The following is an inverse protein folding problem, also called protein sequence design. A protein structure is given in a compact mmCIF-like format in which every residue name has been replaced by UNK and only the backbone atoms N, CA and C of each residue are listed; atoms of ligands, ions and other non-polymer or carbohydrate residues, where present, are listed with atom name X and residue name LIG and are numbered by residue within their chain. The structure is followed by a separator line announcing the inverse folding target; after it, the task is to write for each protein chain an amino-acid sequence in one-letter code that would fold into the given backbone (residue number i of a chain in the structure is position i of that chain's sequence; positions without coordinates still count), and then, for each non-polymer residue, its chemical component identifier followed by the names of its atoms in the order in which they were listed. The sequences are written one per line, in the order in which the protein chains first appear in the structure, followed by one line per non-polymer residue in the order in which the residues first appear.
data_IF_363633258825
#
_entry.id   IF_363633258825
#
_cell.length_a   1.000
_cell.length_b   1.000
_cell.length_c   1.000
_cell.angle_alpha   90.00
_cell.angle_beta   90.00
_cell.angle_gamma   90.00
#
_symmetry.space_group_name_H-M   'P 1'
#
loop_
_entity.id
_entity.type
_entity.pdbx_description
1 polymer ?
#
# COMPACT_ATOMS: atom_id res chain seq x y z
N UNK A 1 -20.96 -0.71 14.42
CA UNK A 1 -20.22 -0.36 13.35
C UNK A 1 -19.08 0.62 14.48
N UNK A 2 -17.97 -0.15 14.46
CA UNK A 2 -16.96 0.37 15.41
C UNK A 2 -15.52 1.38 15.24
N UNK A 3 -14.85 2.47 15.73
CA UNK A 3 -14.04 2.50 15.13
C UNK A 3 -12.29 2.11 15.53
N UNK A 4 -11.90 2.02 14.37
CA UNK A 4 -10.47 1.50 15.35
C UNK A 4 -9.40 2.35 14.38
N UNK A 5 -8.13 2.39 15.12
CA UNK A 5 -7.31 2.91 14.46
C UNK A 5 -5.99 1.66 13.34
N UNK A 6 -5.71 2.30 12.49
CA UNK A 6 -5.27 1.45 11.34
C UNK A 6 -4.85 0.15 11.81
N UNK A 7 -3.52 0.77 12.60
CA UNK A 7 -3.09 -0.46 13.82
C UNK A 7 -3.38 -1.14 14.19
N UNK A 8 -4.63 -1.12 15.11
CA UNK A 8 -5.17 -2.53 15.34
C UNK A 8 -6.23 -2.93 14.49
N UNK A 9 -6.22 -2.80 13.23
CA UNK A 9 -6.63 -3.78 12.08
C UNK A 9 -5.85 -4.18 11.18
N UNK A 10 -4.61 -3.77 10.88
CA UNK A 10 -3.91 -3.93 9.82
C UNK A 10 -1.46 -3.72 9.80
N UNK A 11 -1.37 -3.87 9.44
CA UNK A 11 0.08 -3.97 9.15
C UNK A 11 0.41 -3.23 8.48
N UNK A 12 0.94 -2.01 9.02
CA UNK A 12 1.80 -0.60 8.21
C UNK A 12 3.03 -1.02 7.89
N UNK A 13 3.70 -0.76 6.90
CA UNK A 13 4.87 -1.14 6.38
C UNK A 13 6.11 -0.16 5.35
N UNK A 14 7.10 0.16 5.81
CA UNK A 14 7.63 1.19 4.85
C UNK A 14 8.48 -0.01 3.81
N UNK A 15 8.93 0.81 2.17
CA UNK A 15 9.55 -0.18 2.21
C UNK A 15 10.89 0.35 2.50
N UNK A 16 11.84 -0.31 1.37
CA UNK A 16 13.31 -0.37 2.05
C UNK A 16 14.14 1.05 1.56
N UNK A 17 14.92 1.35 2.70
CA UNK A 17 15.19 2.60 2.44
C UNK A 17 16.48 3.30 1.33
N UNK A 18 16.83 3.65 0.70
CA UNK A 18 17.53 4.02 -0.48
C UNK A 18 19.10 3.46 0.10
N UNK A 19 19.74 3.18 1.09
CA UNK A 19 20.62 2.76 1.41
C UNK A 19 20.56 0.92 1.43
N UNK A 20 19.53 0.61 1.42
CA UNK A 20 18.78 -1.20 1.26
C UNK A 20 19.00 -1.35 -0.42
N UNK A 21 18.77 -0.60 -1.15
CA UNK A 21 18.41 -1.48 -2.89
C UNK A 21 18.52 0.48 -3.61
N UNK A 22 19.58 0.46 -4.19
CA UNK A 22 20.46 1.72 -4.66
C UNK A 22 19.61 1.50 -6.41
N UNK A 23 19.83 2.43 -7.04
CA UNK A 23 19.32 2.26 -8.66
C UNK A 23 20.06 1.12 -9.48
N UNK A 24 21.63 1.17 -9.27
CA UNK A 24 22.33 0.17 -9.52
C UNK A 24 22.14 -1.06 -9.12
N UNK A 25 21.28 -1.56 -8.32
CA UNK A 25 21.06 -2.74 -7.99
C UNK A 25 19.94 -3.57 -8.86
N UNK A 26 19.46 -2.39 -9.45
CA UNK A 26 17.87 -3.21 -10.89
C UNK A 26 18.52 -3.70 -11.14
N UNK A 27 18.10 -4.92 -12.01
CA UNK A 27 19.00 -6.00 -13.07
C UNK A 27 17.47 -5.68 -14.39
N UNK A 28 18.24 -6.79 -15.65
CA UNK A 28 17.49 -6.51 -16.85
C UNK A 28 16.25 -7.71 -16.41
N UNK A 29 16.52 -8.90 -15.75
CA UNK A 29 15.65 -10.16 -15.52
C UNK A 29 15.56 -9.98 -14.02
N UNK A 30 14.55 -10.84 -13.56
CA UNK A 30 14.50 -10.26 -12.14
C UNK A 30 12.52 -10.51 -11.54
N UNK A 31 12.47 -9.89 -10.22
CA UNK A 31 11.30 -9.49 -9.42
C UNK A 31 10.82 -8.24 -9.79
N UNK A 32 9.53 -7.75 -10.45
CA UNK A 32 9.23 -5.83 -9.97
C UNK A 32 9.44 -5.58 -8.86
N UNK A 33 10.02 -4.16 -8.78
CA UNK A 33 9.58 -3.54 -7.73
C UNK A 33 8.19 -2.05 -8.20
N UNK A 34 7.60 -2.35 -7.49
CA UNK A 34 6.73 -0.72 -7.54
C UNK A 34 6.81 -0.14 -6.64
N UNK A 35 7.24 1.07 -7.81
CA UNK A 35 7.65 2.42 -6.91
C UNK A 35 5.76 3.53 -6.94
N UNK A 36 6.55 4.56 -6.56
CA UNK A 36 5.19 5.74 -6.77
C UNK A 36 4.36 6.12 -8.37
N UNK A 37 5.00 5.93 -9.37
CA UNK A 37 4.63 5.97 -10.71
C UNK A 37 4.00 4.78 -11.12
N UNK A 38 4.13 3.73 -10.91
CA UNK A 38 3.15 2.37 -10.72
C UNK A 38 1.84 2.33 -9.97
N UNK A 39 1.41 3.74 -9.14
CA UNK A 39 0.20 3.45 -8.51
C UNK A 39 -1.16 3.72 -9.37
N UNK A 40 -1.99 3.41 -9.66
CA UNK A 40 -3.12 3.94 -10.57
C UNK A 40 -4.49 3.32 -9.85
N UNK A 41 -5.37 3.68 -10.74
CA UNK A 41 -6.33 3.89 -9.82
C UNK A 41 -6.95 1.78 -10.11
N UNK A 42 -7.03 1.56 -8.35
CA UNK A 42 -7.01 0.38 -8.42
C UNK A 42 -5.91 -0.64 -8.76
N UNK A 43 -5.24 -0.23 -9.94
CA UNK A 43 -4.21 -1.52 -10.01
C UNK A 43 -2.93 -0.62 -10.39
N UNK A 44 -2.28 -1.68 -10.71
CA UNK A 44 -0.69 -0.93 -10.97
C UNK A 44 -0.13 -0.49 -12.62
N UNK A 45 0.03 0.22 -12.61
CA UNK A 45 0.65 0.13 -14.26
C UNK A 45 1.76 -0.31 -13.96
N UNK A 46 2.00 -1.37 -15.50
CA UNK A 46 3.21 -2.14 -15.32
C UNK A 46 4.15 -1.70 -16.63
N UNK A 47 4.46 -0.34 -16.93
CA UNK A 47 5.17 0.46 -18.01
C UNK A 47 6.26 0.84 -16.94
N UNK A 48 8.07 0.32 -17.69
CA UNK A 48 8.95 0.79 -17.12
C UNK A 48 9.38 -0.02 -15.11
N UNK A 49 8.97 -0.47 -15.11
CA UNK A 49 9.01 -1.65 -13.82
C UNK A 49 10.61 -2.08 -13.50
N UNK A 50 10.93 -1.45 -12.80
CA UNK A 50 12.58 -1.80 -12.28
C UNK A 50 12.40 -3.09 -11.61
N UNK A 51 13.17 -4.34 -12.24
CA UNK A 51 13.58 -5.56 -11.67
C UNK A 51 14.12 -5.59 -10.87
N UNK A 52 14.69 -6.64 -9.44
CA UNK A 52 15.26 -7.44 -8.22
C UNK A 52 16.01 -8.37 -8.51
N UNK A 53 17.33 -8.36 -8.84
CA UNK A 53 17.81 -9.72 -8.55
C UNK A 53 17.30 -10.38 -7.16
N UNK A 54 17.36 -12.16 -7.69
CA UNK A 54 16.69 -13.12 -6.53
C UNK A 54 17.50 -13.05 -5.41
N UNK A 55 18.51 -12.74 -5.52
CA UNK A 55 19.68 -12.35 -3.94
C UNK A 55 18.84 -11.27 -3.14
N UNK A 56 18.57 -10.27 -4.00
CA UNK A 56 17.94 -8.84 -3.36
C UNK A 56 16.77 -9.12 -2.91
N UNK A 57 15.52 -10.38 -3.92
CA UNK A 57 14.44 -10.24 -3.46
C UNK A 57 14.69 -11.07 -1.91
N UNK A 58 15.24 -12.09 -1.72
CA UNK A 58 15.94 -13.07 -0.64
C UNK A 58 16.24 -12.03 0.55
N UNK A 59 17.12 -11.14 0.46
CA UNK A 59 17.85 -10.42 1.46
C UNK A 59 16.34 -8.95 2.02
N UNK A 60 15.44 -9.15 0.72
CA UNK A 60 14.15 -7.52 0.83
C UNK A 60 13.20 -8.79 1.23
N UNK A 61 13.17 -9.86 1.72
CA UNK A 61 11.72 -10.42 1.97
C UNK A 61 10.97 -10.22 2.63
N UNK A 62 10.84 -9.42 3.82
CA UNK A 62 10.07 -8.22 4.83
C UNK A 62 9.19 -7.32 3.45
N UNK A 63 9.48 -7.03 2.54
CA UNK A 63 9.03 -6.14 1.26
C UNK A 63 8.25 -6.68 0.76
N UNK A 64 7.71 -8.13 0.28
CA UNK A 64 7.33 -8.69 -0.60
C UNK A 64 5.63 -8.35 -0.32
N UNK A 65 5.34 -8.11 -1.55
CA UNK A 65 3.49 -8.08 -1.47
C UNK A 65 2.55 -9.57 -1.68
N UNK A 66 1.81 -9.47 -1.13
CA UNK A 66 0.70 -10.16 -1.73
C UNK A 66 -0.60 -9.75 -1.50
N UNK A 67 -1.36 -10.95 -2.31
CA UNK A 67 -2.58 -10.90 -2.73
C UNK A 67 -3.15 -10.17 -1.87
N UNK A 68 -4.37 -8.39 -1.70
CA UNK A 68 -4.78 -7.95 -0.60
C UNK A 68 -4.33 -6.77 0.17
N UNK A 69 -2.67 -6.99 -0.28
CA UNK A 69 -2.01 -6.07 0.23
C UNK A 69 -2.20 -4.69 -0.51
N UNK A 70 -2.50 -3.46 -0.02
CA UNK A 70 -2.95 -1.82 -0.10
C UNK A 70 -1.20 -1.38 -0.13
N UNK A 71 -0.94 -0.45 -1.69
CA UNK A 71 0.20 0.03 -1.79
C UNK A 71 -0.17 1.48 -1.70
N UNK A 72 0.56 2.16 -0.80
CA UNK A 72 0.44 4.10 -0.75
C UNK A 72 1.39 4.94 -1.28
N UNK A 73 1.40 6.00 -1.74
CA UNK A 73 2.56 6.35 -2.50
C UNK A 73 2.93 7.26 -0.77
N UNK A 74 3.82 7.41 -0.47
CA UNK A 74 4.43 7.95 0.88
C UNK A 74 4.69 9.47 0.41
N UNK A 75 5.20 10.05 -0.32
CA UNK A 75 5.64 11.40 -0.46
C UNK A 75 4.71 11.55 -2.25
N UNK A 76 4.32 13.24 -1.98
CA UNK A 76 3.51 13.76 -2.96
C UNK A 76 2.23 13.56 -2.63
N UNK A 77 1.58 12.77 -3.37
CA UNK A 77 0.30 12.20 -3.80
C UNK A 77 -0.16 11.09 -2.51
N UNK A 78 0.24 11.58 -1.37
CA UNK A 78 -0.01 10.52 -0.51
C UNK A 78 -1.05 9.98 -0.08
N UNK A 79 -2.32 10.32 -0.62
CA UNK A 79 -3.91 9.30 -1.05
C UNK A 79 -3.60 8.22 -1.64
N UNK A 80 -2.88 8.65 -2.82
CA UNK A 80 -2.67 7.20 -3.84
C UNK A 80 -3.10 5.98 -3.48
N UNK A 81 -3.45 5.79 -3.88
CA UNK A 81 -2.91 3.79 -3.34
C UNK A 81 -3.65 2.75 -4.61
N UNK A 82 -3.05 1.61 -4.50
CA UNK A 82 -3.36 0.68 -5.28
C UNK A 82 -3.60 -0.69 -4.95
N UNK A 83 -4.52 -1.68 -5.18
CA UNK A 83 -4.77 -2.92 -4.57
C UNK A 83 -4.11 -4.50 -5.23
N UNK A 84 -3.55 -4.56 -4.52
CA UNK A 84 -2.49 -5.96 -4.48
C UNK A 84 -3.16 -7.31 -4.98
N UNK A 85 -3.67 -7.48 -6.47
CA UNK A 85 -3.99 -8.77 -7.48
C UNK A 85 -2.88 -10.14 -7.42
N UNK A 86 -3.06 -11.26 -7.56
CA UNK A 86 -2.35 -12.65 -7.88
C UNK A 86 -1.71 -11.76 -8.41
N UNK A 87 -1.86 -11.11 -9.52
CA UNK A 87 -0.37 -10.18 -10.31
C UNK A 87 -0.04 -10.50 -9.95
N UNK A 88 0.53 -9.39 -9.05
CA UNK A 88 1.30 -8.40 -8.27
C UNK A 88 2.32 -9.32 -7.16
N UNK A 89 1.56 -10.54 -6.68
CA UNK A 89 2.10 -11.50 -5.14
C UNK A 89 3.73 -11.68 -5.50
N UNK A 90 4.54 -11.59 -5.03
CA UNK A 90 5.67 -11.70 -4.42
C UNK A 90 6.62 -10.56 -5.27
N UNK A 91 5.68 -9.74 -5.62
CA UNK A 91 6.97 -8.47 -5.91
C UNK A 91 7.15 -7.64 -5.12
N UNK A 92 7.91 -6.72 -5.18
CA UNK A 92 8.32 -5.89 -4.30
C UNK A 92 7.92 -4.30 -4.28
N UNK A 93 7.89 -3.25 -2.85
CA UNK A 93 7.60 -2.05 -3.25
C UNK A 93 8.76 -1.25 -2.41
N UNK A 94 8.79 -0.19 -3.27
CA UNK A 94 9.64 1.05 -2.95
C UNK A 94 9.76 1.60 -1.72
N UNK A 95 11.25 2.39 -1.41
CA UNK A 95 11.13 3.18 -0.02
C UNK A 95 9.90 4.40 -0.02
N UNK A 96 9.73 4.52 -1.32
CA UNK A 96 8.77 5.69 -1.70
C UNK A 96 7.26 5.35 -0.96
N UNK A 97 6.94 4.28 -0.83
CA UNK A 97 5.58 3.23 -0.74
C UNK A 97 5.60 2.77 0.86
N UNK A 98 4.42 2.90 0.94
CA UNK A 98 3.78 1.89 2.05
C UNK A 98 3.31 1.21 2.20
N UNK A 99 3.37 -0.16 2.71
CA UNK A 99 2.35 -1.25 2.33
C UNK A 99 1.32 -1.74 3.45
N UNK A 100 0.23 -1.05 3.50
CA UNK A 100 -1.01 -1.92 4.46
C UNK A 100 -1.41 -3.24 4.17
N UNK A 101 -1.59 -4.62 5.09
CA UNK A 101 -1.69 -5.51 4.83
C UNK A 101 -2.47 -5.50 6.11
N UNK A 102 -3.83 -6.16 5.74
CA UNK A 102 -5.06 -6.25 6.67
C UNK A 102 -5.03 -7.67 7.53
N UNK A 103 -5.71 -7.64 9.09
CA UNK A 103 -5.64 -8.55 10.11
C UNK A 103 -6.70 -9.50 9.85
N UNK A 104 -6.92 -10.30 10.94
CA UNK A 104 -7.74 -11.17 10.50
C UNK A 104 -9.19 -10.91 10.27
N UNK A 105 -9.39 -9.58 11.10
CA UNK A 105 -11.12 -8.80 11.16
C UNK A 105 -11.10 -7.67 10.06
N UNK A 106 -10.40 -7.43 8.86
CA UNK A 106 -10.46 -6.92 7.73
C UNK A 106 -10.44 -7.47 6.58
N UNK A 107 -11.56 -7.07 6.11
CA UNK A 107 -11.71 -7.81 4.67
C UNK A 107 -10.43 -6.75 3.73
N UNK A 108 -9.64 -7.27 2.81
CA UNK A 108 -8.66 -6.23 2.03
C UNK A 108 -9.13 -5.25 0.79
N UNK A 109 -10.24 -6.15 0.69
CA UNK A 109 -10.97 -4.95 -0.58
C UNK A 109 -11.84 -3.73 0.32
N UNK A 110 -12.72 -4.68 0.58
CA UNK A 110 -13.13 -3.13 1.75
C UNK A 110 -12.67 -2.29 2.46
N UNK A 111 -11.26 -2.51 2.52
CA UNK A 111 -10.24 -1.33 3.11
C UNK A 111 -9.75 -0.48 2.21
N UNK A 112 -9.70 -1.12 0.96
CA UNK A 112 -9.05 -0.40 -0.39
C UNK A 112 -10.41 0.24 -0.59
N UNK A 113 -11.91 -0.10 -0.76
CA UNK A 113 -12.46 0.94 -1.26
C UNK A 113 -13.24 1.67 0.16
N UNK A 114 -12.74 1.90 1.45
CA UNK A 114 -13.05 2.85 2.61
C UNK A 114 -11.60 3.49 1.92
N UNK A 115 -10.58 3.22 1.48
CA UNK A 115 -9.20 4.46 1.90
C UNK A 115 -9.82 5.26 0.12
N UNK A 116 -10.77 4.66 -0.86
CA UNK A 116 -10.95 5.21 -1.88
C UNK A 116 -12.10 6.72 -2.04
N UNK A 117 -12.61 6.95 -0.43
CA UNK A 117 -13.69 7.57 0.01
C UNK A 117 -12.61 8.96 -0.17
N UNK A 118 -13.40 10.20 -0.72
CA UNK A 118 -12.95 11.14 -0.71
C UNK A 118 -12.57 11.67 0.71
N UNK A 119 -13.53 11.55 1.71
CA UNK A 119 -13.83 12.12 2.97
C UNK A 119 -12.11 11.54 4.01
N UNK A 120 -11.97 10.35 3.25
CA UNK A 120 -10.46 9.11 3.67
C UNK A 120 -9.25 9.93 3.30
N UNK A 121 -9.45 10.25 1.69
CA UNK A 121 -8.58 10.95 1.16
C UNK A 121 -7.78 12.66 1.36
N UNK A 122 -9.09 13.22 2.22
CA UNK A 122 -8.89 14.25 2.42
C UNK A 122 -8.38 14.56 4.07
N UNK A 123 -8.33 13.29 4.60
CA UNK A 123 -7.63 13.24 5.78
C UNK A 123 -6.50 12.91 6.39
N UNK A 124 -6.01 11.99 5.51
CA UNK A 124 -4.76 11.96 5.10
C UNK A 124 -4.14 12.97 4.87
N UNK A 125 -4.35 13.64 3.35
CA UNK A 125 -3.72 14.75 2.93
C UNK A 125 -3.44 15.83 4.23
N UNK A 126 -4.86 15.72 4.78
CA UNK A 126 -4.60 16.64 6.12
C UNK A 126 -3.77 16.27 7.33
N UNK A 127 -3.28 14.80 7.54
CA UNK A 127 -1.99 14.91 8.56
C UNK A 127 -0.55 14.50 7.47
N UNK A 128 -0.73 14.59 6.44
CA UNK A 128 0.37 14.48 6.22
C UNK A 128 1.44 15.64 6.45
N UNK A 129 3.26 15.72 6.06
CA UNK A 129 4.11 16.85 6.75
C UNK A 129 4.64 17.03 5.47
N UNK A 130 5.25 18.35 5.52
CA UNK A 130 5.77 19.47 4.05
C UNK A 130 4.39 20.07 3.78
N UNK A 131 4.69 21.61 3.28
CA UNK A 131 4.52 21.92 2.51
C UNK A 131 4.45 22.10 0.89
N UNK A 132 5.30 21.61 0.24
CA UNK A 132 6.04 21.53 -1.41
C UNK A 132 5.82 19.74 -1.20
N UNK A 133 6.62 19.52 -0.91
CA UNK A 133 6.50 17.72 -0.87
C UNK A 133 5.67 16.65 0.22
N UNK A 134 4.47 17.18 0.24
CA UNK A 134 3.83 16.54 1.40
C UNK A 134 3.92 14.86 1.77
N UNK A 135 4.59 14.47 2.75
CA UNK A 135 4.99 12.80 2.76
C UNK A 135 4.18 12.67 4.40
N UNK A 136 4.08 11.08 4.30
CA UNK A 136 3.59 10.37 5.48
C UNK A 136 4.42 9.01 5.86
N UNK A 137 4.57 9.10 6.83
CA UNK A 137 4.64 7.88 7.67
C UNK A 137 4.00 6.89 8.47
N UNK A 138 4.46 5.90 8.60
CA UNK A 138 3.94 4.28 9.66
C UNK A 138 3.55 5.21 10.30
N UNK A 139 4.00 6.00 11.19
CA UNK A 139 3.15 6.42 12.51
C UNK A 139 2.13 6.92 12.27
N UNK A 140 2.01 8.13 11.20
CA UNK A 140 0.63 8.68 11.08
C UNK A 140 -0.23 7.83 10.64
N UNK A 141 0.34 7.16 9.39
CA UNK A 141 -0.60 5.71 8.81
C UNK A 141 -1.06 5.25 10.02
N UNK A 142 -0.37 4.53 11.23
CA UNK A 142 -1.37 3.86 11.95
C UNK A 142 -2.28 4.31 12.95
N UNK A 143 -2.46 5.66 12.80
CA UNK A 143 -3.14 6.59 13.83
C UNK A 143 -4.74 6.79 12.71
N UNK A 144 -4.58 6.26 11.51
CA UNK A 144 -5.88 6.78 10.86
C UNK A 144 -7.28 6.02 11.38
N UNK A 145 -7.96 6.89 11.74
CA UNK A 145 -9.51 5.73 12.50
C UNK A 145 -10.15 5.12 10.72
N UNK A 146 -10.62 4.46 11.32
CA UNK A 146 -11.08 3.47 10.24
C UNK A 146 -12.58 2.98 10.73
N UNK A 147 -13.93 2.69 10.47
CA UNK A 147 -15.13 2.74 10.89
C UNK A 147 -15.42 1.42 10.31
N UNK A 148 -15.22 0.02 11.43
CA UNK A 148 -15.64 -1.13 10.53
C UNK A 148 -16.94 -1.40 11.03
N UNK A 149 -17.78 -2.27 9.93
CA UNK A 149 -18.80 -3.15 9.65
C UNK A 149 -18.10 -4.51 10.69
N UNK A 150 -19.05 -5.83 11.11
CA UNK A 150 -19.18 -6.91 10.73
C UNK A 150 -18.40 -7.39 9.20
N UNK A 151 -17.28 -8.25 9.66
CA UNK A 151 -16.63 -8.86 8.60
C UNK A 151 -17.42 -9.73 7.52
N UNK A 152 -18.96 -9.79 7.77
CA UNK A 152 -19.46 -10.38 6.48
C UNK A 152 -20.25 -8.69 5.75
N UNK A 153 -20.29 -8.10 6.74
CA UNK A 153 -20.57 -6.70 6.27
C UNK A 153 -20.02 -5.81 5.40
N UNK A 154 -18.75 -6.54 5.90
CA UNK A 154 -17.29 -5.94 5.23
C UNK A 154 -17.40 -6.23 3.42
N UNK A 155 -17.54 -8.06 3.94
CA UNK A 155 -17.56 -8.53 2.31
C UNK A 155 -18.58 -8.10 1.49
N UNK A 156 -20.05 -8.74 1.95
CA UNK A 156 -21.26 -7.69 0.89
C UNK A 156 -20.93 -6.59 0.23
N UNK A 157 -20.19 -5.28 1.20
CA UNK A 157 -19.74 -3.93 0.15
C UNK A 157 -18.96 -4.10 -0.79
N UNK A 158 -17.88 -4.99 -0.18
CA UNK A 158 -17.05 -5.00 -1.25
C UNK A 158 -17.36 -5.47 -2.46
N UNK A 159 -18.24 -6.43 -2.27
CA UNK A 159 -18.28 -7.73 -3.60
C UNK A 159 -19.72 -6.66 -4.28
N UNK A 160 -20.28 -5.94 -3.60
CA UNK A 160 -21.09 -4.28 -4.60
C UNK A 160 -20.52 -3.77 -5.09
N UNK A 161 -19.51 -3.29 -4.87
CA UNK A 161 -18.77 -1.92 -4.75
C UNK A 161 -17.39 -2.52 -6.02
N UNK A 162 -17.12 -3.78 -6.09
CA UNK A 162 -16.09 -4.82 -7.09
C UNK A 162 -16.99 -5.18 -8.42
N UNK A 163 -18.58 -5.07 -8.19
CA UNK A 163 -19.23 -5.60 -9.49
C UNK A 163 -19.64 -4.82 -10.30
#
# INVERSE_FOLDING_TARGET
MEEYKLSDIAEVRTGPFGSQLHNEDYVSTGTPIVTVEHLGNRRFSKQNLPLVSDDDKKRLSKYLLQEGDIVFSRVGSVDRCSYVTSAENDWLFSGRCLRVRCGNNCHPLFLYYYFCKESVKQYIKSIAVGATMPSINTKLMAEIPILLPKLEEQRCIADILSS
#
